data_IF_456111291066
#
_entry.id   IF_456111291066
#
_cell.length_a   1.000
_cell.length_b   1.000
_cell.length_c   1.000
_cell.angle_alpha   90.00
_cell.angle_beta   90.00
_cell.angle_gamma   90.00
#
_symmetry.space_group_name_H-M   'P 1'
#
loop_
_entity.id
_entity.type
_entity.pdbx_description
1 polymer ?
#
# COMPACT_ATOMS: atom_id res chain seq x y z
N UNK A 1 13.45 9.18 -8.07
CA UNK A 1 13.09 9.93 -8.12
C UNK A 1 15.02 10.56 -8.51
N UNK A 2 15.82 10.19 -8.00
CA UNK A 2 17.31 11.46 -8.61
C UNK A 2 17.56 10.67 -10.25
N UNK A 3 17.55 9.16 -10.31
CA UNK A 3 17.90 8.49 -12.18
C UNK A 3 17.03 9.81 -13.05
N UNK A 4 15.30 10.04 -12.65
CA UNK A 4 14.84 10.45 -13.52
C UNK A 4 14.82 11.85 -13.64
N UNK A 5 15.93 12.68 -12.56
CA UNK A 5 15.84 13.87 -12.39
C UNK A 5 17.32 14.15 -13.59
N UNK A 6 18.39 13.49 -13.03
CA UNK A 6 19.28 12.85 -14.41
C UNK A 6 19.24 12.94 -15.40
N UNK A 7 18.07 11.90 -15.66
CA UNK A 7 17.84 11.47 -17.41
C UNK A 7 16.91 12.55 -17.97
N UNK A 8 16.10 12.98 -17.21
CA UNK A 8 15.07 13.49 -18.25
C UNK A 8 15.50 14.53 -19.10
N UNK A 9 15.79 14.81 -19.37
CA UNK A 9 16.36 15.61 -21.18
C UNK A 9 16.23 14.63 -21.76
N UNK A 10 16.65 13.37 -21.60
CA UNK A 10 16.82 12.41 -22.96
C UNK A 10 15.49 11.86 -23.18
N UNK A 11 14.72 12.51 -22.57
CA UNK A 11 12.90 12.50 -22.78
C UNK A 11 12.86 12.83 -24.86
N UNK A 12 13.70 13.67 -25.17
CA UNK A 12 13.53 14.44 -26.11
C UNK A 12 13.63 13.35 -27.21
N UNK A 13 14.63 12.61 -26.75
CA UNK A 13 15.59 11.88 -27.50
C UNK A 13 14.66 10.28 -27.76
N UNK A 14 14.00 9.67 -28.98
CA UNK A 14 13.37 8.42 -28.90
C UNK A 14 14.50 7.09 -28.89
N UNK A 15 15.62 7.32 -29.15
CA UNK A 15 16.22 5.84 -29.27
C UNK A 15 17.05 6.36 -27.57
N UNK A 16 17.93 7.85 -27.54
CA UNK A 16 18.31 7.39 -25.95
C UNK A 16 17.53 7.20 -24.99
N UNK A 17 16.11 7.82 -24.75
CA UNK A 17 14.86 6.65 -24.11
C UNK A 17 14.80 5.63 -23.81
N UNK A 18 14.81 4.97 -24.81
CA UNK A 18 14.89 3.22 -25.04
C UNK A 18 16.15 2.41 -24.09
N UNK A 19 17.55 3.40 -24.66
CA UNK A 19 18.81 2.64 -23.67
C UNK A 19 18.24 3.31 -22.04
N UNK A 20 18.07 4.42 -21.65
CA UNK A 20 17.29 4.79 -20.68
C UNK A 20 16.45 3.66 -19.60
N UNK A 21 15.79 3.65 -20.07
CA UNK A 21 14.63 2.13 -19.42
C UNK A 21 15.19 1.52 -19.56
N UNK A 22 15.82 0.47 -20.47
CA UNK A 22 16.82 -0.63 -20.07
C UNK A 22 17.94 -0.42 -18.70
N UNK A 23 18.53 0.89 -18.73
CA UNK A 23 19.36 1.14 -17.74
C UNK A 23 18.69 1.17 -16.63
N UNK A 24 17.75 1.70 -16.39
CA UNK A 24 16.23 1.79 -15.28
C UNK A 24 16.23 0.79 -14.55
N UNK A 25 15.53 -0.05 -15.79
CA UNK A 25 15.33 -1.52 -15.42
C UNK A 25 16.43 -1.81 -14.52
N UNK A 26 17.76 -2.32 -15.00
CA UNK A 26 18.65 -3.01 -14.58
C UNK A 26 18.96 -2.10 -12.92
N UNK A 27 18.83 -0.63 -13.05
CA UNK A 27 19.32 -0.24 -11.34
C UNK A 27 18.35 -0.49 -10.57
N UNK A 28 16.75 -0.31 -10.95
CA UNK A 28 15.80 -1.30 -10.25
C UNK A 28 15.50 -2.69 -9.98
N UNK A 29 16.08 -3.95 -10.65
CA UNK A 29 16.51 -4.94 -10.53
C UNK A 29 17.92 -4.72 -9.17
N UNK A 30 18.66 -4.23 -9.35
CA UNK A 30 19.83 -4.58 -8.81
C UNK A 30 19.31 -3.45 -7.51
N UNK A 31 18.53 -2.93 -7.33
CA UNK A 31 17.89 -2.47 -5.97
C UNK A 31 16.91 -3.12 -5.25
N UNK A 32 16.10 -3.68 -6.67
CA UNK A 32 14.84 -4.42 -5.59
C UNK A 32 15.73 -5.90 -4.99
N UNK A 33 16.66 -6.60 -5.72
CA UNK A 33 17.49 -7.86 -5.15
C UNK A 33 18.74 -7.28 -4.00
N UNK A 34 19.02 -6.04 -3.75
CA UNK A 34 19.81 -5.49 -2.37
C UNK A 34 18.70 -5.21 -1.30
N UNK A 35 18.11 -4.48 -1.81
CA UNK A 35 17.24 -4.13 -0.69
C UNK A 35 15.90 -5.19 -0.60
N UNK A 36 15.29 -5.50 -1.55
CA UNK A 36 14.14 -6.66 -0.95
C UNK A 36 13.68 -7.94 -1.03
N UNK A 37 15.08 -8.59 -2.24
CA UNK A 37 15.01 -10.08 -2.19
C UNK A 37 15.75 -10.63 -1.62
N UNK A 38 17.21 -9.78 -1.39
CA UNK A 38 17.92 -10.40 -0.61
C UNK A 38 17.98 -11.21 0.63
N UNK A 39 17.18 -10.34 1.27
CA UNK A 39 16.84 -10.58 2.68
C UNK A 39 15.63 -11.89 2.78
N UNK A 40 15.07 -12.47 1.72
CA UNK A 40 14.35 -13.51 1.63
C UNK A 40 14.83 -14.64 1.18
N UNK A 41 14.73 -15.93 1.37
CA UNK A 41 14.91 -17.04 1.02
C UNK A 41 15.75 -17.13 -0.40
N UNK A 42 14.63 -16.41 -1.69
CA UNK A 42 14.54 -16.30 -3.03
C UNK A 42 15.78 -15.81 -3.30
N UNK A 43 15.95 -14.98 -2.38
CA UNK A 43 17.65 -14.11 -2.70
C UNK A 43 17.80 -12.87 -3.63
N UNK A 44 16.77 -13.57 -5.01
CA UNK A 44 16.98 -12.65 -6.47
C UNK A 44 15.80 -12.51 -6.93
N UNK A 45 15.27 -11.46 -7.72
CA UNK A 45 14.23 -11.30 -8.33
C UNK A 45 14.44 -12.38 -9.78
N UNK A 46 15.43 -13.04 -9.97
CA UNK A 46 15.84 -14.22 -11.06
C UNK A 46 14.73 -15.42 -10.70
N UNK A 47 14.84 -15.56 -9.37
CA UNK A 47 14.51 -16.76 -7.97
C UNK A 47 13.13 -16.82 -8.23
N UNK A 48 12.76 -15.57 -8.02
CA UNK A 48 11.13 -14.98 -7.91
C UNK A 48 10.64 -15.48 -9.05
N UNK A 49 11.55 -14.36 -10.36
CA UNK A 49 10.48 -14.81 -11.49
C UNK A 49 10.34 -16.73 -11.69
N UNK A 50 11.62 -17.73 -11.48
CA UNK A 50 11.29 -18.80 -12.03
C UNK A 50 10.56 -19.67 -11.11
N UNK A 51 10.50 -19.14 -9.43
CA UNK A 51 9.19 -20.12 -8.56
C UNK A 51 7.97 -19.65 -9.11
N UNK A 52 7.73 -18.31 -10.06
CA UNK A 52 6.14 -18.17 -10.18
C UNK A 52 5.84 -18.98 -11.53
N UNK A 53 6.81 -19.20 -12.26
CA UNK A 53 6.64 -19.73 -13.73
C UNK A 53 6.66 -20.99 -13.51
N UNK A 54 7.43 -21.39 -12.42
CA UNK A 54 7.12 -23.12 -11.89
C UNK A 54 5.70 -23.84 -11.21
N UNK A 55 5.27 -22.15 -10.78
CA UNK A 55 4.59 -22.63 -9.66
C UNK A 55 3.20 -22.47 -10.70
N UNK A 56 3.14 -21.63 -11.59
CA UNK A 56 2.09 -21.60 -12.56
C UNK A 56 2.11 -23.04 -13.51
N UNK A 57 2.79 -23.43 -13.85
CA UNK A 57 3.38 -24.55 -14.61
C UNK A 57 2.96 -26.20 -13.87
N UNK A 58 3.06 -26.06 -12.47
CA UNK A 58 3.48 -27.16 -11.76
C UNK A 58 1.71 -27.37 -10.76
N UNK A 59 1.24 -26.11 -10.91
CA UNK A 59 -0.28 -26.05 -9.68
C UNK A 59 -1.38 -26.42 -11.07
N UNK A 60 -2.23 -27.03 -10.64
CA UNK A 60 -3.36 -26.73 -11.56
C UNK A 60 -4.21 -25.41 -11.72
N UNK A 61 -4.34 -25.07 -10.25
CA UNK A 61 -5.19 -23.46 -9.91
C UNK A 61 -4.34 -22.77 -10.43
N UNK A 62 -3.16 -22.61 -11.18
CA UNK A 62 -2.70 -21.63 -12.33
C UNK A 62 -2.57 -21.70 -13.42
N UNK A 63 -3.56 -22.93 -13.44
CA UNK A 63 -3.22 -23.47 -15.08
C UNK A 63 -4.00 -21.96 -15.82
N UNK A 64 -4.87 -21.60 -15.77
CA UNK A 64 -5.23 -20.17 -16.67
C UNK A 64 -4.52 -19.09 -16.97
N UNK A 65 -3.20 -19.01 -16.13
CA UNK A 65 -2.44 -17.57 -16.20
C UNK A 65 -1.48 -18.25 -17.12
N UNK A 66 -1.17 -19.27 -17.57
CA UNK A 66 0.00 -19.98 -18.41
C UNK A 66 -0.29 -18.75 -19.93
N UNK A 67 -1.04 -18.53 -20.65
CA UNK A 67 -1.01 -17.67 -21.81
C UNK A 67 -0.11 -16.46 -21.34
N UNK A 68 -0.40 -15.54 -20.24
CA UNK A 68 0.03 -14.51 -20.09
C UNK A 68 1.20 -14.55 -19.20
N UNK A 69 1.90 -15.95 -18.79
CA UNK A 69 3.38 -16.07 -18.72
C UNK A 69 4.10 -16.04 -19.90
N UNK A 70 3.79 -16.81 -21.15
CA UNK A 70 3.96 -16.98 -22.12
C UNK A 70 4.13 -15.60 -23.33
N UNK A 71 3.22 -15.09 -22.89
CA UNK A 71 3.39 -13.43 -23.57
C UNK A 71 4.34 -12.81 -22.91
N UNK A 72 4.69 -12.70 -22.24
CA UNK A 72 5.84 -12.04 -21.25
C UNK A 72 7.10 -12.51 -21.22
N UNK A 73 7.26 -13.70 -21.67
CA UNK A 73 8.33 -14.23 -21.67
C UNK A 73 9.00 -14.27 -23.68
N UNK A 74 7.79 -14.03 -24.17
CA UNK A 74 7.61 -14.06 -26.02
C UNK A 74 8.69 -12.64 -26.04
N UNK A 75 8.42 -11.70 -24.90
CA UNK A 75 9.25 -10.38 -25.13
C UNK A 75 9.08 -9.54 -26.11
N UNK A 76 7.20 -9.29 -26.78
CA UNK A 76 6.73 -8.82 -27.64
C UNK A 76 5.82 -7.48 -27.04
N UNK A 77 6.29 -7.28 -25.63
CA UNK A 77 5.94 -5.96 -24.95
C UNK A 77 6.97 -5.56 -23.91
N UNK A 78 7.27 -4.12 -23.98
CA UNK A 78 7.93 -3.68 -22.61
C UNK A 78 6.93 -3.37 -21.59
N UNK A 79 6.59 -4.35 -20.39
CA UNK A 79 6.16 -3.83 -19.37
C UNK A 79 6.53 -2.80 -18.98
N UNK A 80 5.90 -1.61 -18.74
CA UNK A 80 6.22 -0.44 -17.62
C UNK A 80 6.56 0.62 -18.41
N UNK A 81 7.36 0.46 -20.12
CA UNK A 81 7.18 1.63 -21.17
C UNK A 81 6.88 2.78 -20.71
N UNK A 82 5.53 2.57 -20.66
CA UNK A 82 4.79 3.85 -20.87
C UNK A 82 4.57 4.81 -19.96
N UNK A 83 4.49 3.80 -18.83
CA UNK A 83 4.52 4.54 -17.19
C UNK A 83 5.93 5.40 -17.16
N UNK A 84 7.48 4.97 -17.50
CA UNK A 84 8.33 5.24 -17.40
C UNK A 84 8.65 6.57 -18.61
N UNK A 85 8.06 6.11 -19.68
CA UNK A 85 7.91 7.39 -20.61
C UNK A 85 7.43 8.58 -20.22
N UNK A 86 6.11 8.49 -19.53
CA UNK A 86 5.32 9.16 -18.53
C UNK A 86 5.88 10.26 -17.12
N UNK A 87 6.88 9.36 -16.46
CA UNK A 87 7.47 9.87 -15.46
C UNK A 87 8.29 10.95 -16.02
N UNK A 88 9.59 10.22 -17.02
CA UNK A 88 9.99 10.86 -17.87
C UNK A 88 9.72 12.31 -17.87
N UNK A 89 8.47 12.67 -18.77
CA UNK A 89 7.88 13.58 -19.21
C UNK A 89 7.66 14.44 -18.09
N UNK A 90 6.59 13.89 -17.35
CA UNK A 90 6.48 14.90 -16.24
C UNK A 90 7.70 15.34 -15.21
N UNK A 91 8.50 14.46 -15.20
CA UNK A 91 9.90 15.31 -14.32
C UNK A 91 10.60 16.33 -15.26
N UNK A 92 10.55 15.97 -16.83
CA UNK A 92 11.42 16.99 -17.57
C UNK A 92 10.50 18.66 -17.46
N UNK A 93 9.15 18.28 -17.56
CA UNK A 93 8.29 19.46 -17.22
C UNK A 93 8.57 20.45 -16.14
N UNK A 94 8.19 19.46 -14.95
CA UNK A 94 8.70 20.24 -13.86
C UNK A 94 10.07 20.83 -13.80
N UNK A 95 11.02 19.97 -14.08
CA UNK A 95 12.49 20.63 -14.04
C UNK A 95 12.07 22.21 -15.30
N UNK A 96 11.84 22.31 -16.26
CA UNK A 96 11.72 23.34 -16.62
C UNK A 96 11.37 24.37 -16.13
N UNK A 97 9.82 24.24 -15.61
CA UNK A 97 9.44 25.32 -15.16
C UNK A 97 9.68 25.40 -13.47
N UNK A 98 10.64 24.94 -13.24
CA UNK A 98 11.40 25.23 -11.78
C UNK A 98 12.33 26.33 -11.39
N UNK A 99 13.21 26.81 -12.77
CA UNK A 99 14.29 27.47 -12.86
C UNK A 99 14.00 28.89 -11.97
N UNK A 100 13.72 28.86 -11.17
CA UNK A 100 13.58 29.68 -9.96
C UNK A 100 14.76 29.90 -8.56
N UNK A 101 15.25 30.78 -8.69
CA UNK A 101 16.74 30.42 -7.57
C UNK A 101 16.55 29.97 -6.15
N UNK A 102 15.43 29.60 -5.73
CA UNK A 102 15.19 29.69 -4.19
C UNK A 102 15.42 27.82 -4.14
N UNK A 103 15.73 27.30 -4.97
CA UNK A 103 15.84 25.66 -4.52
C UNK A 103 16.93 24.76 -4.53
N UNK A 104 17.51 25.82 -4.51
CA UNK A 104 19.75 25.69 -4.11
C UNK A 104 19.36 24.76 -2.96
N UNK A 105 18.97 25.62 -1.99
CA UNK A 105 18.55 24.64 -0.59
C UNK A 105 17.97 23.24 0.22
N UNK A 106 17.38 23.02 -1.01
CA UNK A 106 16.50 21.85 -1.21
C UNK A 106 17.47 20.72 -1.82
N UNK A 107 18.47 20.92 -2.70
CA UNK A 107 19.01 19.92 -3.65
C UNK A 107 19.92 18.85 -2.09
N UNK A 108 20.35 19.32 -0.68
CA UNK A 108 20.76 18.34 0.29
C UNK A 108 20.10 18.46 0.96
N UNK A 109 18.44 18.13 0.76
CA UNK A 109 17.88 18.03 2.42
C UNK A 109 17.58 16.45 2.42
N UNK A 110 17.89 15.85 3.51
CA UNK A 110 17.39 13.87 3.95
C UNK A 110 16.30 14.55 4.71
N UNK A 111 15.48 13.23 4.50
CA UNK A 111 14.28 13.37 5.32
C UNK A 111 14.51 13.27 6.66
N UNK A 112 16.07 12.97 7.69
CA UNK A 112 16.11 13.26 8.67
C UNK A 112 16.21 14.69 9.14
N UNK A 113 17.05 15.44 7.68
CA UNK A 113 16.88 16.60 8.47
C UNK A 113 16.02 17.38 7.91
N UNK A 114 15.01 17.64 7.53
CA UNK A 114 13.46 17.56 6.99
C UNK A 114 13.01 17.72 8.46
N UNK A 115 13.17 16.29 9.17
CA UNK A 115 11.86 15.75 9.62
C UNK A 115 12.66 15.76 11.35
N UNK A 116 13.64 16.41 11.53
CA UNK A 116 14.40 16.10 13.30
C UNK A 116 14.04 15.48 14.25
N UNK A 117 14.79 14.75 14.68
CA UNK A 117 13.65 14.52 15.89
C UNK A 117 14.15 15.14 17.61
N UNK A 118 13.07 15.83 18.29
CA UNK A 118 13.47 16.36 19.40
C UNK A 118 13.27 16.26 20.55
N UNK A 119 13.05 14.86 21.26
CA UNK A 119 13.22 14.20 21.95
C UNK A 119 13.83 12.49 21.97
N UNK A 120 13.78 11.77 23.40
CA UNK A 120 14.56 10.24 23.27
C UNK A 120 13.61 9.56 22.21
N UNK A 121 11.96 9.27 22.33
CA UNK A 121 11.34 8.76 21.96
C UNK A 121 11.57 8.95 20.14
N UNK A 122 11.16 10.35 20.49
CA UNK A 122 11.45 10.57 18.58
C UNK A 122 12.32 10.02 18.04
N UNK A 123 13.66 10.16 18.55
CA UNK A 123 14.74 9.61 18.08
C UNK A 123 14.91 8.24 17.88
N UNK A 124 13.64 7.31 18.77
CA UNK A 124 13.80 5.74 18.77
C UNK A 124 13.11 5.71 17.72
N UNK A 125 11.84 6.09 17.21
CA UNK A 125 11.08 5.80 16.37
C UNK A 125 11.42 6.53 14.54
N UNK A 126 12.15 7.54 14.63
CA UNK A 126 12.10 8.66 13.29
C UNK A 126 13.63 7.55 13.03
N UNK A 127 13.96 7.19 11.52
CA UNK A 127 14.61 6.73 10.92
C UNK A 127 14.53 5.81 9.81
N UNK A 128 14.98 4.85 8.95
CA UNK A 128 14.88 4.19 8.10
C UNK A 128 14.80 2.93 8.94
N UNK A 129 13.62 2.18 8.29
CA UNK A 129 13.21 0.81 8.78
C UNK A 129 13.46 -0.03 7.32
N UNK A 130 13.61 -1.34 7.27
CA UNK A 130 13.55 -3.05 7.03
C UNK A 130 12.88 -3.85 7.41
N UNK A 131 12.14 -4.13 6.86
CA UNK A 131 11.15 -5.38 7.43
C UNK A 131 11.95 -6.34 7.17
N UNK A 132 11.55 -7.24 8.40
CA UNK A 132 12.52 -8.29 8.70
C UNK A 132 11.52 -9.58 8.12
N UNK A 133 12.27 -9.96 6.57
CA UNK A 133 11.20 -11.39 6.11
C UNK A 133 11.28 -12.35 7.05
N UNK A 134 12.17 -12.61 7.82
CA UNK A 134 11.70 -13.88 8.37
C UNK A 134 10.96 -14.14 9.65
N UNK A 135 10.18 -12.78 10.14
CA UNK A 135 9.02 -12.46 11.03
C UNK A 135 7.59 -12.03 10.94
N UNK A 136 7.70 -11.67 9.72
CA UNK A 136 6.16 -12.03 8.43
C UNK A 136 5.58 -12.54 8.57
N UNK A 137 4.32 -12.37 8.84
CA UNK A 137 3.38 -12.99 8.89
C UNK A 137 1.64 -12.71 8.01
N UNK A 138 1.69 -13.26 7.49
CA UNK A 138 0.15 -12.81 6.77
C UNK A 138 -0.42 -14.17 6.40
N UNK A 139 -1.70 -13.72 6.99
CA UNK A 139 -2.57 -14.37 6.69
C UNK A 139 -3.63 -14.01 5.92
N UNK A 140 -3.90 -14.04 4.75
CA UNK A 140 -5.07 -13.65 3.47
C UNK A 140 -6.03 -14.82 3.84
N UNK A 141 -6.92 -14.53 3.78
CA UNK A 141 -8.17 -15.73 3.32
C UNK A 141 -7.98 -15.92 1.95
N UNK A 142 -6.86 -16.76 1.41
CA UNK A 142 -6.02 -17.75 -0.32
C UNK A 142 -7.34 -18.59 0.19
N UNK A 143 -7.84 -19.40 -0.30
CA UNK A 143 -8.72 -20.67 -0.57
C UNK A 143 -7.55 -21.28 0.03
N UNK A 144 -7.40 -22.01 1.27
CA UNK A 144 -6.92 -22.85 1.40
C UNK A 144 -7.00 -24.48 0.68
N UNK A 145 -5.84 -24.63 -0.05
CA UNK A 145 -6.09 -25.65 -0.82
C UNK A 145 -6.10 -27.40 -0.17
N UNK A 146 -6.48 -27.00 1.14
CA UNK A 146 -7.10 -28.06 1.90
C UNK A 146 -8.00 -29.26 1.38
N UNK A 147 -7.97 -29.69 1.50
CA UNK A 147 -9.70 -30.66 0.97
C UNK A 147 -10.10 -30.66 2.50
N UNK A 148 -11.10 -29.73 2.63
CA UNK A 148 -12.30 -30.13 3.90
C UNK A 148 -12.07 -28.69 4.78
N UNK A 149 -11.85 -27.15 4.69
CA UNK A 149 -12.22 -26.22 4.66
C UNK A 149 -12.66 -24.85 4.39
N UNK A 150 -13.47 -25.43 3.27
CA UNK A 150 -14.21 -24.25 2.62
C UNK A 150 -15.83 -24.08 3.73
N UNK A 151 -15.82 -23.36 4.17
CA UNK A 151 -17.05 -22.78 4.88
C UNK A 151 -17.55 -21.11 4.22
N UNK A 152 -16.66 -20.48 3.81
CA UNK A 152 -17.15 -18.79 3.92
C UNK A 152 -16.08 -17.74 2.92
N UNK A 153 -15.56 -18.36 1.94
CA UNK A 153 -15.10 -17.15 1.00
C UNK A 153 -16.26 -16.97 0.21
N UNK A 154 -16.62 -15.70 0.11
CA UNK A 154 -17.34 -14.91 -0.74
C UNK A 154 -16.27 -14.78 -2.21
N UNK A 155 -17.64 -15.24 -3.10
CA UNK A 155 -16.54 -15.51 -4.55
C UNK A 155 -16.55 -13.70 -5.03
N UNK A 156 -17.08 -12.92 -4.64
CA UNK A 156 -17.23 -11.52 -5.03
C UNK A 156 -16.15 -11.08 -4.44
N UNK A 157 -15.39 -11.55 -3.29
CA UNK A 157 -13.82 -10.51 -3.06
C UNK A 157 -12.70 -11.37 -3.45
N UNK A 158 -12.03 -10.77 -4.78
CA UNK A 158 -10.74 -10.74 -5.40
C UNK A 158 -9.80 -11.51 -4.84
N UNK A 159 -9.20 -12.25 -5.10
CA UNK A 159 -7.92 -12.87 -4.87
C UNK A 159 -6.65 -11.83 -4.99
N UNK A 160 -6.34 -11.70 -4.20
CA UNK A 160 -4.10 -10.57 -4.39
C UNK A 160 -4.01 -11.37 -5.29
N UNK A 161 -3.83 -10.29 -6.48
CA UNK A 161 -2.94 -10.21 -7.15
C UNK A 161 -1.46 -10.02 -6.73
N UNK A 162 -0.57 -11.27 -7.70
CA UNK A 162 1.00 -10.74 -7.69
C UNK A 162 1.14 -9.26 -7.95
N UNK A 163 0.48 -8.64 -8.25
CA UNK A 163 0.68 -7.60 -8.99
C UNK A 163 0.88 -6.32 -7.80
N UNK A 164 -0.31 -6.71 -7.15
CA UNK A 164 -0.74 -5.94 -6.12
C UNK A 164 -0.37 -6.18 -4.73
N UNK A 165 0.58 -7.18 -4.42
CA UNK A 165 1.54 -7.79 -3.64
C UNK A 165 2.95 -6.99 -3.93
N UNK A 166 3.84 -6.88 -5.18
CA UNK A 166 4.74 -6.76 -4.85
C UNK A 166 4.75 -5.71 -4.81
N UNK A 167 3.62 -4.11 -5.63
CA UNK A 167 3.53 -3.19 -5.54
C UNK A 167 3.75 -2.41 -3.90
N UNK A 168 3.01 -3.23 -2.81
CA UNK A 168 2.50 -3.57 -1.71
C UNK A 168 3.69 -3.31 -0.92
N UNK A 169 4.59 -4.62 -1.22
CA UNK A 169 5.76 -4.71 -0.65
C UNK A 169 6.74 -3.52 -0.77
N UNK A 170 6.79 -2.85 -2.37
CA UNK A 170 7.64 -1.96 -2.64
C UNK A 170 7.32 -0.84 -1.54
N UNK A 171 6.56 -1.28 -0.78
CA UNK A 171 6.29 0.13 -0.47
C UNK A 171 6.83 0.27 1.37
N UNK A 172 6.66 -1.19 1.97
CA UNK A 172 6.66 -1.25 3.33
C UNK A 172 7.31 -2.23 3.28
N UNK A 173 8.53 -2.56 2.71
CA UNK A 173 9.91 -3.38 2.88
C UNK A 173 10.52 -2.77 3.29
N UNK A 174 11.02 -1.26 2.87
CA UNK A 174 11.89 -0.19 3.60
C UNK A 174 10.99 0.93 3.43
N UNK A 175 11.01 2.04 4.47
CA UNK A 175 10.61 3.38 4.37
C UNK A 175 11.66 4.13 5.76
N UNK A 176 11.36 5.54 4.94
CA UNK A 176 11.93 6.56 6.21
C UNK A 176 10.28 6.72 7.11
N UNK A 177 10.68 6.79 8.28
CA UNK A 177 9.24 7.29 9.82
C UNK A 177 10.02 8.70 10.21
N UNK A 178 9.03 9.51 10.05
CA UNK A 178 9.44 10.80 11.24
C UNK A 178 7.98 11.06 11.99
N UNK A 179 7.36 10.39 13.61
CA UNK A 179 6.79 11.02 14.31
C UNK A 179 6.71 12.09 14.86
N UNK A 180 6.19 13.19 15.05
CA UNK A 180 6.11 13.99 15.80
C UNK A 180 5.16 14.33 17.05
N UNK A 181 5.22 13.74 18.40
CA UNK A 181 4.64 13.62 19.35
C UNK A 181 3.83 14.93 19.92
N UNK A 182 4.34 16.14 19.86
CA UNK A 182 3.72 17.47 20.27
C UNK A 182 2.61 17.70 18.64
N UNK A 183 2.83 17.46 17.55
CA UNK A 183 1.52 17.60 17.03
C UNK A 183 1.23 16.69 16.11
N UNK A 184 1.34 15.62 17.77
CA UNK A 184 0.42 14.05 16.86
C UNK A 184 0.67 13.71 15.53
N UNK A 185 1.74 14.14 15.14
CA UNK A 185 1.83 13.48 13.23
C UNK A 185 2.97 12.03 12.92
N UNK A 186 2.39 11.50 12.16
CA UNK A 186 3.77 10.58 11.72
C UNK A 186 3.93 11.03 10.25
N UNK A 187 5.23 10.69 9.50
CA UNK A 187 5.23 10.99 8.02
C UNK A 187 6.06 9.65 7.89
N UNK A 188 5.53 8.93 6.85
CA UNK A 188 5.98 8.28 6.02
C UNK A 188 5.98 7.93 4.70
N UNK A 189 7.60 7.53 3.85
CA UNK A 189 8.19 8.04 2.82
C UNK A 189 8.88 6.84 2.43
N UNK A 190 8.40 5.94 1.07
CA UNK A 190 9.64 4.92 0.73
C UNK A 190 10.25 5.50 -0.40
N UNK A 191 11.41 4.35 -0.43
CA UNK A 191 12.62 4.80 -0.88
C UNK A 191 12.65 5.32 -2.67
N UNK A 192 11.58 4.59 -3.15
CA UNK A 192 11.55 4.93 -4.52
C UNK A 192 9.71 6.09 -4.47
N UNK A 193 9.87 6.44 -3.38
CA UNK A 193 8.42 7.96 -4.06
C UNK A 193 8.56 8.75 -5.07
N UNK A 194 8.25 8.73 -5.73
CA UNK A 194 7.86 9.67 -7.02
C UNK A 194 7.68 11.10 -6.48
N UNK A 195 6.98 11.56 -5.19
CA UNK A 195 6.81 12.63 -4.91
C UNK A 195 8.05 13.51 -4.65
N UNK A 196 8.07 14.97 -4.57
CA UNK A 196 9.09 15.83 -4.37
C UNK A 196 9.91 14.80 -2.56
N UNK A 197 11.26 16.07 -2.89
CA UNK A 197 12.15 15.02 -1.25
C UNK A 197 11.56 15.48 -0.05
N UNK A 198 10.48 17.02 0.00
CA UNK A 198 9.69 16.59 0.78
C UNK A 198 8.54 15.96 0.93
N UNK A 199 7.61 16.06 0.23
CA UNK A 199 6.37 15.24 -0.40
C UNK A 199 6.52 13.97 0.36
N UNK A 200 5.77 13.33 1.25
CA UNK A 200 5.50 12.51 1.71
C UNK A 200 4.04 11.89 2.09
N UNK A 201 3.71 10.72 2.55
CA UNK A 201 2.42 10.33 3.40
C UNK A 201 2.64 11.32 4.88
N UNK A 202 1.39 12.03 5.10
CA UNK A 202 1.86 12.73 6.02
C UNK A 202 0.04 12.34 6.86
N UNK A 203 0.27 11.80 8.28
CA UNK A 203 -1.04 11.31 9.03
C UNK A 203 -0.94 12.59 10.21
N UNK A 204 -2.42 12.68 10.59
CA UNK A 204 -2.40 13.45 11.90
C UNK A 204 -3.21 12.27 12.96
N UNK A 205 -2.74 12.22 13.97
CA UNK A 205 -2.93 11.48 14.97
C UNK A 205 -4.05 11.63 16.36
N UNK A 206 -4.83 12.33 16.09
CA UNK A 206 -5.38 13.04 16.98
C UNK A 206 -6.97 12.27 17.01
N UNK A 207 -7.24 10.93 16.84
CA UNK A 207 -8.27 10.70 17.05
C UNK A 207 -9.73 10.90 16.24
N UNK A 208 -9.52 11.97 15.46
CA UNK A 208 -10.02 12.49 14.65
C UNK A 208 -10.46 11.65 13.15
N UNK A 209 -11.78 11.91 12.61
CA UNK A 209 -11.63 11.50 10.83
C UNK A 209 -10.85 12.54 10.06
N UNK A 210 -9.96 11.87 8.94
CA UNK A 210 -9.39 13.22 8.48
C UNK A 210 -9.14 12.46 7.42
N UNK A 211 -8.69 12.95 5.96
CA UNK A 211 -8.18 12.33 4.68
C UNK A 211 -6.51 12.63 4.68
N UNK A 212 -5.44 11.73 4.20
CA UNK A 212 -4.52 11.69 3.79
C UNK A 212 -4.33 12.01 2.16
N UNK A 213 -3.67 12.75 1.87
CA UNK A 213 -3.10 13.38 0.47
C UNK A 213 -2.53 12.27 -0.44
N UNK A 214 -1.79 11.58 -0.07
CA UNK A 214 -0.62 10.89 -0.50
C UNK A 214 -0.30 9.62 -0.28
N UNK A 215 0.07 8.12 -0.61
CA UNK A 215 0.79 7.22 0.13
C UNK A 215 2.61 7.49 0.07
N UNK A 216 2.86 6.42 0.86
CA UNK A 216 4.36 6.49 1.02
C UNK A 216 5.17 6.83 -0.39
N UNK A 217 4.62 6.04 -1.50
CA UNK A 217 5.29 6.20 -2.87
C UNK A 217 5.26 7.54 -3.60
N UNK A 218 4.59 8.30 -3.00
CA UNK A 218 3.84 9.67 -4.04
C UNK A 218 3.01 9.98 -4.47
N UNK A 219 2.52 8.81 -4.81
CA UNK A 219 1.20 8.32 -5.60
C UNK A 219 -0.34 9.24 -4.56
N UNK A 220 -0.96 10.13 -5.33
CA UNK A 220 -2.23 10.56 -4.58
C UNK A 220 -3.04 9.92 -4.42
N UNK A 221 -3.24 9.90 -3.12
CA UNK A 221 -4.66 9.02 -2.25
C UNK A 221 -6.00 9.12 -3.68
N UNK A 222 -6.30 10.35 -4.12
CA UNK A 222 -7.47 10.43 -5.47
C UNK A 222 -7.25 9.66 -6.58
N UNK A 223 -6.01 8.83 -6.77
CA UNK A 223 -5.90 8.72 -8.27
C UNK A 223 -6.54 7.25 -8.87
N UNK A 224 -7.69 7.26 -8.30
CA UNK A 224 -7.80 5.90 -8.59
C UNK A 224 -9.28 5.68 -8.77
N UNK A 225 -10.16 4.50 -9.10
CA UNK A 225 -11.48 4.24 -8.76
C UNK A 225 -11.82 4.13 -7.39
N UNK A 226 -12.09 4.76 -6.81
CA UNK A 226 -12.98 5.32 -5.39
C UNK A 226 -12.47 6.08 -4.11
N UNK A 227 -12.70 6.33 -3.23
CA UNK A 227 -12.44 7.32 -1.98
C UNK A 227 -11.39 6.47 -1.07
N UNK A 228 -10.38 6.36 -1.91
CA UNK A 228 -9.13 6.26 -1.14
C UNK A 228 -8.09 7.55 -0.16
N UNK A 229 -8.02 7.05 1.09
CA UNK A 229 -7.72 8.34 1.80
C UNK A 229 -8.26 8.79 3.16
N UNK A 230 -9.43 8.25 3.51
CA UNK A 230 -10.04 8.21 4.61
C UNK A 230 -9.33 7.41 5.72
N UNK A 231 -9.04 8.07 6.80
CA UNK A 231 -8.46 7.47 7.90
C UNK A 231 -9.17 7.93 9.51
N UNK A 232 -8.70 7.13 10.47
CA UNK A 232 -8.80 7.76 11.98
C UNK A 232 -7.46 7.16 12.22
N UNK A 233 -6.76 7.74 12.83
CA UNK A 233 -5.29 8.06 13.33
C UNK A 233 -5.63 8.37 15.17
N UNK A 234 -4.54 8.07 16.20
CA UNK A 234 -4.69 8.09 16.88
C UNK A 234 -3.23 7.64 17.62
N UNK A 235 -2.27 8.68 18.50
CA UNK A 235 -1.37 8.19 18.93
C UNK A 235 -1.63 7.88 20.80
N UNK A 236 -1.17 7.23 21.35
CA UNK A 236 -1.49 7.23 22.49
C UNK A 236 -0.21 6.72 23.25
N UNK A 237 0.13 7.17 24.69
CA UNK A 237 1.32 6.79 25.34
C UNK A 237 0.48 5.64 26.62
N UNK A 238 0.49 4.33 26.17
CA UNK A 238 0.02 3.09 27.21
C UNK A 238 0.79 2.87 28.90
N UNK A 239 1.86 2.89 28.71
CA UNK A 239 2.76 2.79 30.02
C UNK A 239 4.22 4.10 29.86
N UNK A 240 4.75 4.46 30.49
CA UNK A 240 5.90 5.07 31.00
C UNK A 240 6.75 4.63 29.43
N UNK A 241 7.17 5.36 28.94
CA UNK A 241 7.91 5.36 27.32
C UNK A 241 7.61 4.05 26.52
N UNK A 242 6.26 4.05 26.56
CA UNK A 242 5.47 2.82 25.45
C UNK A 242 4.46 3.85 24.86
N UNK A 243 4.96 4.48 23.64
CA UNK A 243 3.92 5.03 22.47
C UNK A 243 3.34 4.29 21.42
N UNK A 244 2.24 3.79 21.38
CA UNK A 244 1.47 3.33 20.59
C UNK A 244 0.53 3.68 19.45
N UNK A 245 0.69 3.32 18.34
CA UNK A 245 0.10 4.29 16.94
C UNK A 245 -0.81 3.01 16.33
N UNK A 246 -2.59 3.69 16.41
CA UNK A 246 -3.51 3.23 16.23
C UNK A 246 -4.14 4.16 14.85
N UNK A 247 -4.10 2.88 13.67
CA UNK A 247 -4.26 3.62 12.35
C UNK A 247 -5.44 2.92 11.77
N UNK A 248 -6.60 3.13 11.42
CA UNK A 248 -7.79 2.79 10.82
C UNK A 248 -7.90 3.75 9.31
N UNK A 249 -7.32 3.11 8.22
CA UNK A 249 -7.54 3.62 6.77
C UNK A 249 -8.31 2.77 5.81
N UNK A 250 -9.22 3.66 5.27
CA UNK A 250 -10.25 3.38 4.56
C UNK A 250 -10.12 3.41 2.76
N UNK A 251 -10.81 2.22 2.23
CA UNK A 251 -10.93 2.16 0.93
C UNK A 251 -12.48 2.01 0.02
N UNK A 252 -13.08 2.92 -0.30
CA UNK A 252 -14.13 2.59 -0.43
C UNK A 252 -14.21 2.48 -2.09
N UNK A 253 -15.10 1.61 -2.54
CA UNK A 253 -15.69 1.06 -3.55
C UNK A 253 -16.88 2.25 -3.46
N UNK A 254 -17.29 2.62 -5.27
CA UNK A 254 -18.53 2.88 -5.69
C UNK A 254 -18.67 1.96 -6.50
N UNK A 255 -18.25 1.17 -7.16
CA UNK A 255 -18.81 -0.09 -7.94
C UNK A 255 -19.42 -1.16 -7.52
N UNK A 256 -20.53 -1.15 -7.96
CA UNK A 256 -21.28 -2.82 -7.85
C UNK A 256 -20.23 -3.82 -7.63
N UNK A 257 -20.47 -4.55 -7.01
CA UNK A 257 -19.80 -5.67 -7.00
C UNK A 257 -18.06 -5.38 -6.66
N UNK A 258 -17.93 -4.27 -6.30
CA UNK A 258 -16.37 -4.21 -6.03
C UNK A 258 -16.06 -4.17 -4.27
N UNK A 259 -15.53 -4.51 -3.97
CA UNK A 259 -15.28 -4.64 -2.28
C UNK A 259 -14.77 -2.97 -1.68
N UNK A 260 -15.61 -2.99 -1.08
CA UNK A 260 -14.84 -1.72 -0.08
C UNK A 260 -13.77 -2.61 1.25
N UNK A 261 -12.78 -1.87 1.73
CA UNK A 261 -11.72 -2.14 2.93
C UNK A 261 -11.57 -1.50 3.67
N UNK A 262 -11.32 -2.13 4.75
CA UNK A 262 -10.91 -1.09 6.40
C UNK A 262 -10.02 -1.68 6.94
N UNK A 263 -8.45 -1.32 6.75
CA UNK A 263 -6.72 -1.81 7.36
C UNK A 263 -7.01 -1.06 8.76
N UNK A 264 -7.21 -2.31 10.27
CA UNK A 264 -7.05 -1.35 11.02
C UNK A 264 -5.23 -1.93 11.64
N UNK A 265 -4.62 -0.80 12.00
CA UNK A 265 -2.88 -1.14 12.52
C UNK A 265 -2.88 -0.64 13.41
N UNK A 266 -2.07 -1.49 14.18
CA UNK A 266 -1.24 -0.87 15.49
C UNK A 266 0.42 -0.81 15.59
N UNK A 267 1.07 -0.09 15.46
CA UNK A 267 2.12 -0.04 15.45
C UNK A 267 2.79 0.62 16.71
N UNK A 268 4.14 -0.21 17.14
CA UNK A 268 4.68 0.06 18.70
C UNK A 268 6.07 -0.20 18.33
N UNK A 269 6.66 0.58 19.14
CA UNK A 269 8.13 0.52 18.83
C UNK A 269 8.48 -0.48 20.22
N UNK A 270 8.75 -1.55 20.10
CA UNK A 270 9.48 -2.43 21.14
C UNK A 270 10.47 -2.17 21.76
N UNK A 271 11.47 -2.51 23.51
CA UNK A 271 12.29 -2.50 23.63
C UNK A 271 13.49 -3.12 23.08
N UNK A 272 13.66 -4.04 22.29
CA UNK A 272 14.46 -4.32 21.50
C UNK A 272 14.69 -4.07 20.52
N UNK A 273 14.70 -1.96 20.00
CA UNK A 273 15.16 -1.37 19.03
C UNK A 273 14.33 -1.95 17.54
N UNK A 274 13.01 -3.19 17.59
CA UNK A 274 12.31 -3.46 16.70
C UNK A 274 11.04 -2.32 16.57
N UNK A 275 10.49 -2.32 15.21
CA UNK A 275 9.15 -1.49 15.12
C UNK A 275 8.57 -2.55 14.65
N UNK A 276 7.22 -2.97 15.50
CA UNK A 276 6.27 -4.24 15.14
C UNK A 276 4.64 -3.69 14.59
N UNK A 277 4.56 -4.11 13.54
CA UNK A 277 3.43 -3.21 12.80
C UNK A 277 1.84 -4.21 12.71
N UNK A 278 0.91 -4.56 13.50
CA UNK A 278 -0.08 -6.07 13.35
C UNK A 278 -1.13 -5.10 13.12
N UNK A 279 -2.07 -5.56 12.62
CA UNK A 279 -3.60 -5.33 12.00
C UNK A 279 -4.05 -6.69 11.50
N UNK A 280 -5.35 -5.66 11.26
CA UNK A 280 -6.30 -6.77 10.25
C UNK A 280 -6.99 -6.25 8.83
N UNK A 281 -7.15 -7.20 7.81
CA UNK A 281 -7.96 -6.16 7.05
C UNK A 281 -9.06 -6.68 6.76
N UNK A 282 -10.23 -5.97 6.94
CA UNK A 282 -11.76 -5.92 6.71
C UNK A 282 -12.27 -5.60 5.40
N UNK A 283 -13.05 -6.27 5.01
CA UNK A 283 -14.27 -6.12 3.29
C UNK A 283 -15.29 -6.17 3.30
N UNK A 284 -15.95 -5.81 3.03
CA UNK A 284 -17.36 -5.38 3.00
C UNK A 284 -17.32 -6.79 1.68
N UNK A 285 -18.46 -7.95 3.16
CA UNK A 285 -18.89 -8.86 2.30
C UNK A 285 -20.16 -9.05 1.24
N UNK A 286 -21.13 -8.44 1.63
CA UNK A 286 -22.34 -7.85 1.27
C UNK A 286 -23.14 -7.23 -0.38
N UNK A 287 -23.94 -6.96 -1.06
CA UNK A 287 -24.26 -6.33 -2.04
C UNK A 287 -23.83 -4.63 -2.24
N UNK A 288 -23.87 -4.45 -2.74
CA UNK A 288 -23.15 -2.95 -2.61
C UNK A 288 -23.17 -2.18 -1.67
N UNK A 289 -22.01 -1.39 -0.94
CA UNK A 289 -21.73 -0.78 0.08
C UNK A 289 -22.97 0.05 0.22
N UNK A 290 -22.89 0.83 -0.64
CA UNK A 290 -23.78 2.07 -0.76
C UNK A 290 -25.37 2.18 -1.32
N UNK A 291 -26.34 2.63 -0.95
CA UNK A 291 -27.05 2.45 -2.27
C UNK A 291 -27.19 3.19 -3.78
N UNK A 292 -27.94 2.79 -4.68
CA UNK A 292 -28.10 3.59 -5.43
C UNK A 292 -28.37 5.60 -5.65
N UNK A 293 -29.07 5.74 -4.48
CA UNK A 293 -29.43 6.71 -4.32
C UNK A 293 -28.11 7.64 -2.90
N UNK A 294 -27.60 6.48 -2.17
CA UNK A 294 -26.21 7.07 -1.81
C UNK A 294 -24.71 7.05 -2.67
N UNK A 295 -25.00 6.45 -3.66
CA UNK A 295 -23.45 6.69 -4.57
C UNK A 295 -23.31 8.01 -4.46
N UNK A 296 -23.80 8.95 -5.27
CA UNK A 296 -23.85 9.85 -5.75
C UNK A 296 -22.92 10.77 -4.65
N UNK A 297 -23.42 10.85 -3.78
CA UNK A 297 -23.26 11.34 -2.66
C UNK A 297 -22.00 11.11 -1.26
N UNK A 298 -21.65 9.97 -1.87
CA UNK A 298 -20.39 9.53 -0.77
C UNK A 298 -19.07 10.05 -1.18
N UNK A 299 -18.84 10.50 -1.83
CA UNK A 299 -17.60 11.95 -1.99
C UNK A 299 -17.91 13.24 -1.10
N UNK A 300 -18.98 13.42 -0.59
CA UNK A 300 -19.78 14.33 0.04
C UNK A 300 -19.63 13.64 1.72
N UNK A 301 -20.00 12.58 2.39
CA UNK A 301 -19.81 11.60 3.04
C UNK A 301 -19.49 12.03 3.96
N UNK A 302 -19.16 12.00 5.51
CA UNK A 302 -17.93 12.08 6.54
C UNK A 302 -17.60 10.85 6.59
N UNK A 303 -16.52 10.19 6.88
CA UNK A 303 -15.92 9.15 7.39
C UNK A 303 -17.22 8.41 7.91
N UNK A 304 -17.69 9.10 9.29
CA UNK A 304 -18.19 8.49 10.25
C UNK A 304 -19.41 8.08 9.80
N UNK A 305 -20.22 8.46 8.50
CA UNK A 305 -21.62 8.76 7.66
C UNK A 305 -21.16 7.45 6.72
N UNK A 306 -19.90 6.98 6.23
CA UNK A 306 -19.88 6.63 5.24
C UNK A 306 -19.76 4.63 5.97
N UNK A 307 -19.20 4.83 7.70
CA UNK A 307 -19.23 3.70 8.24
C UNK A 307 -20.43 3.40 8.59
N UNK A 308 -21.23 4.20 9.27
CA UNK A 308 -23.20 3.96 9.74
C UNK A 308 -23.72 3.23 8.10
N UNK A 309 -23.18 3.99 7.25
CA UNK A 309 -23.71 3.45 6.00
C UNK A 309 -23.93 2.02 5.63
N UNK A 310 -22.79 1.30 6.02
CA UNK A 310 -21.78 0.31 5.93
C UNK A 310 -22.79 -1.26 6.81
N UNK A 311 -22.34 -0.30 7.72
CA UNK A 311 -23.13 -0.78 9.43
C UNK A 311 -25.18 -0.97 9.08
N UNK A 312 -25.06 0.01 8.47
CA UNK A 312 -27.46 -0.10 7.59
C UNK A 312 -27.31 -0.91 6.96
N UNK A 313 -26.84 -1.63 5.79
CA UNK A 313 -26.36 -1.85 5.01
C UNK A 313 -26.69 -3.55 5.07
N UNK A 314 -25.32 -3.82 5.62
CA UNK A 314 -25.36 -5.24 6.78
C UNK A 314 -26.80 -5.31 7.49
N UNK A 315 -26.93 -4.03 8.46
CA UNK A 315 -28.38 -4.42 9.17
C UNK A 315 -29.56 -4.61 7.93
N UNK A 316 -29.73 -3.96 6.81
CA UNK A 316 -30.92 -4.53 5.91
C UNK A 316 -31.01 -5.83 5.66
N UNK A 317 -29.93 -6.47 5.18
CA UNK A 317 -29.45 -8.04 4.56
C UNK A 317 -30.00 -8.97 5.73
N UNK A 318 -30.17 -8.29 7.09
CA UNK A 318 -30.34 -9.43 8.35
C UNK A 318 -31.71 -9.39 8.47
N UNK A 319 -32.71 -8.27 7.96
CA UNK A 319 -34.68 -8.53 7.81
C UNK A 319 -34.54 -9.33 6.64
N UNK A 320 -35.80 -10.26 7.12
CA UNK A 320 -36.16 -11.27 6.00
C UNK A 320 -37.31 -10.48 4.67
N UNK A 321 -36.72 -11.18 3.02
CA UNK A 321 -38.12 -11.46 2.58
C UNK A 321 -38.90 -12.05 2.90
N UNK A 322 -40.19 -11.87 3.17
CA UNK A 322 -40.97 -13.15 3.43
C UNK A 322 -40.77 -14.04 2.95
N UNK A 323 -40.40 -15.63 3.35
CA UNK A 323 -40.35 -16.49 2.82
C UNK A 323 -39.92 -17.20 2.51
N UNK A 324 -38.44 -17.30 2.69
CA UNK A 324 -36.98 -18.18 2.03
C UNK A 324 -36.37 -18.70 3.68
N UNK A 325 -36.12 -20.03 3.43
CA UNK A 325 -35.13 -20.49 4.76
C UNK A 325 -33.67 -20.38 4.51
N UNK A 326 -33.77 -19.96 6.39
CA UNK A 326 -32.47 -19.22 6.81
C UNK A 326 -31.24 -20.22 6.04
N UNK A 327 -30.17 -19.55 5.90
CA UNK A 327 -28.92 -19.73 6.15
C UNK A 327 -28.34 -19.00 6.77
N UNK A 328 -27.82 -19.34 8.50
CA UNK A 328 -27.99 -18.85 9.73
C UNK A 328 -26.54 -17.84 9.95
N UNK A 329 -25.99 -17.55 8.56
CA UNK A 329 -24.53 -16.54 9.41
C UNK A 329 -24.96 -15.26 9.76
N UNK A 330 -25.29 -14.80 10.68
CA UNK A 330 -24.99 -13.27 10.82
C UNK A 330 -24.30 -12.76 9.24
N UNK A 331 -25.16 -11.79 8.94
CA UNK A 331 -24.41 -10.55 7.67
C UNK A 331 -23.18 -9.60 8.97
N UNK A 332 -22.36 -9.99 9.06
CA UNK A 332 -21.44 -8.65 9.63
C UNK A 332 -20.86 -7.24 8.32
N UNK A 333 -21.24 -6.32 8.98
CA UNK A 333 -20.88 -5.42 7.96
C UNK A 333 -19.67 -5.40 7.56
N UNK A 334 -18.22 -6.00 8.37
CA UNK A 334 -17.40 -5.97 7.80
C UNK A 334 -16.68 -7.42 8.43
N UNK A 335 -16.51 -8.09 7.25
CA UNK A 335 -16.39 -9.52 7.34
C UNK A 335 -14.36 -9.48 7.40
N UNK A 336 -14.00 -10.84 8.34
CA UNK A 336 -12.27 -10.72 8.14
C UNK A 336 -12.22 -10.74 6.55
N UNK A 337 -11.07 -10.18 6.14
CA UNK A 337 -10.39 -10.72 4.95
C UNK A 337 -8.99 -11.46 4.94
N UNK A 338 -8.02 -10.65 6.38
CA UNK A 338 -7.09 -11.14 6.78
C UNK A 338 -6.35 -10.25 7.71
N UNK A 339 -5.44 -11.03 8.25
CA UNK A 339 -4.62 -10.78 9.44
C UNK A 339 -3.13 -10.47 9.20
N UNK A 340 -2.21 -9.92 9.57
CA UNK A 340 -1.21 -9.78 9.31
C UNK A 340 0.05 -8.77 10.52
N UNK A 341 1.00 -9.73 10.24
CA UNK A 341 2.18 -8.88 11.51
C UNK A 341 3.04 -8.65 10.78
N UNK A 342 3.55 -7.60 11.00
CA UNK A 342 5.19 -7.12 9.99
C UNK A 342 6.41 -6.51 11.27
N UNK A 343 7.73 -6.93 11.05
CA UNK A 343 8.27 -6.69 12.23
C UNK A 343 9.52 -6.25 11.54
N UNK A 344 10.06 -4.94 12.09
CA UNK A 344 11.06 -4.03 11.21
C UNK A 344 12.06 -3.99 12.33
N UNK A 345 13.55 -3.90 11.54
CA UNK A 345 14.45 -3.31 12.25
C UNK A 345 15.30 -1.94 11.58
N UNK A 346 16.06 -1.14 12.25
CA UNK A 346 16.53 0.51 12.43
C UNK A 346 17.79 -0.05 11.55
N UNK A 347 17.97 0.70 10.46
CA UNK A 347 19.08 1.08 9.55
C UNK A 347 19.91 1.78 10.06
#
# INVERSE_FOLDING_TARGET
REFFCLNAALVLDKKAIRSCFIQFLHELEKRLNTEVVAASILRSLSNVAEQVIAAVYSHECFHSRRPLVRHILSGQSFAGWNMFVAQMRETYISTMSSASPSQSIERNATFKMTFPPRNAVERSWNGQWVLDMDDVQWDVNEVSSSPGRKINADPRVPDVSLFSLVELMSQVVRFELAIDIESRSVRVRAPQSLAGRLDCMHLVLDGKARVFRMFPNGISSYAGEGSQGDYFGEMRVEAPGQLVIFLEIFRWSLEEGTPSYHVRSCIEFHRNGRLAVRGDILVTTGPSTFTAEEIPYVGEMSLRAKRKSVEKAAARHSQPASGVPRNNSPVIPWGEYGRFQLCYNKV
#
